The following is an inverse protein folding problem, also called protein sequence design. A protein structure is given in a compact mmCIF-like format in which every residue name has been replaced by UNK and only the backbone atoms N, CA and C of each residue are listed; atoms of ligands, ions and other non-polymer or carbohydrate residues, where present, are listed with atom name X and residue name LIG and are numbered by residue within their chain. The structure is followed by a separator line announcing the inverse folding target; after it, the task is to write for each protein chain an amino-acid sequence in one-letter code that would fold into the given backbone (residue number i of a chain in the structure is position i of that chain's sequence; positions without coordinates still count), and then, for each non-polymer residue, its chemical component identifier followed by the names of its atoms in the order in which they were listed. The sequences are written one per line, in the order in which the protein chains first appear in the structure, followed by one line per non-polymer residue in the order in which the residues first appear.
data_IF_698929483129
#
_entry.id   IF_698929483129
#
_cell.length_a   1.000
_cell.length_b   1.000
_cell.length_c   1.000
_cell.angle_alpha   90.00
_cell.angle_beta   90.00
_cell.angle_gamma   90.00
#
_symmetry.space_group_name_H-M   'P 1'
#
loop_
_entity.id
_entity.type
_entity.pdbx_description
1 polymer ?
#
# COMPACT_ATOMS: atom_id res chain seq x y z
N UNK A 1 29.82 -13.49 50.21
CA UNK A 1 29.03 -12.54 50.75
C UNK A 1 27.30 -13.16 50.89
N UNK A 2 26.42 -13.85 51.34
CA UNK A 2 25.75 -14.82 51.10
C UNK A 2 24.26 -13.60 50.80
N UNK A 3 23.56 -13.46 49.32
CA UNK A 3 22.42 -12.81 49.30
C UNK A 3 21.08 -13.18 50.52
N UNK A 4 20.47 -12.58 50.85
CA UNK A 4 19.56 -12.08 51.55
C UNK A 4 18.46 -12.80 51.08
N UNK A 5 17.37 -13.50 51.42
CA UNK A 5 16.12 -14.12 50.43
C UNK A 5 15.06 -13.30 50.05
N UNK A 6 15.50 -11.63 50.54
CA UNK A 6 14.52 -10.96 49.23
C UNK A 6 15.33 -10.59 47.92
N UNK A 7 16.16 -11.03 47.67
CA UNK A 7 17.34 -10.78 46.74
C UNK A 7 16.79 -12.38 45.55
N UNK A 8 16.96 -13.60 46.59
CA UNK A 8 16.59 -14.27 45.56
C UNK A 8 15.20 -14.27 45.40
N UNK A 9 13.98 -14.26 45.88
CA UNK A 9 12.52 -13.78 45.42
C UNK A 9 12.55 -13.11 44.66
N UNK A 10 13.08 -11.86 44.38
CA UNK A 10 13.20 -10.61 43.46
C UNK A 10 13.62 -11.20 42.26
N UNK A 11 14.63 -12.39 42.12
CA UNK A 11 15.40 -12.58 41.22
C UNK A 11 14.45 -14.20 40.78
N UNK A 12 13.67 -14.48 41.23
CA UNK A 12 12.77 -15.86 41.07
C UNK A 12 11.15 -14.96 40.54
N UNK A 13 10.87 -14.16 40.74
CA UNK A 13 9.77 -13.28 40.36
C UNK A 13 10.23 -12.36 38.83
N UNK A 14 11.98 -12.04 38.71
CA UNK A 14 12.23 -11.58 37.94
C UNK A 14 11.95 -12.94 36.28
N UNK A 15 12.48 -14.04 37.11
CA UNK A 15 12.90 -15.14 35.93
C UNK A 15 11.08 -16.14 35.81
N UNK A 16 10.49 -15.83 37.21
CA UNK A 16 8.93 -16.39 36.39
C UNK A 16 7.92 -15.20 35.77
N UNK A 17 8.32 -14.04 35.46
CA UNK A 17 7.86 -13.22 34.71
C UNK A 17 8.55 -12.80 33.45
N UNK A 18 9.65 -13.67 33.32
CA UNK A 18 10.09 -14.39 31.55
C UNK A 18 9.73 -15.27 31.43
N UNK A 19 8.72 -16.06 32.16
CA UNK A 19 8.82 -17.87 31.81
C UNK A 19 7.05 -17.77 31.51
N UNK A 20 6.20 -16.55 31.16
CA UNK A 20 4.99 -16.70 30.71
C UNK A 20 5.03 -16.55 29.12
N UNK A 21 4.60 -17.57 28.89
CA UNK A 21 3.78 -18.21 26.93
C UNK A 21 4.88 -17.47 26.28
N UNK A 22 5.23 -18.63 25.59
CA UNK A 22 5.63 -18.01 23.25
C UNK A 22 4.37 -17.13 23.46
N UNK A 23 4.49 -15.56 23.31
CA UNK A 23 3.75 -14.43 22.27
C UNK A 23 3.54 -15.08 21.30
N UNK A 24 2.90 -15.69 20.29
CA UNK A 24 3.26 -15.74 19.51
C UNK A 24 2.96 -14.26 18.34
N UNK A 25 3.98 -14.63 17.70
CA UNK A 25 3.86 -13.24 17.05
C UNK A 25 3.92 -13.34 15.35
N UNK A 26 3.34 -12.03 15.18
CA UNK A 26 2.39 -11.45 13.57
C UNK A 26 3.75 -10.84 12.65
N UNK A 27 4.34 -11.86 12.23
CA UNK A 27 6.24 -11.71 11.39
C UNK A 27 5.60 -11.12 10.20
N UNK A 28 6.27 -10.07 10.12
CA UNK A 28 6.06 -9.00 8.79
C UNK A 28 7.27 -9.22 7.98
N UNK A 29 7.28 -9.30 6.63
CA UNK A 29 8.24 -10.04 5.66
C UNK A 29 8.81 -8.72 5.71
N UNK A 30 10.57 -8.54 5.78
CA UNK A 30 11.19 -7.46 5.58
C UNK A 30 11.69 -6.86 4.15
N UNK A 31 10.91 -7.57 3.56
CA UNK A 31 11.41 -7.11 1.56
C UNK A 31 9.75 -6.99 1.40
N UNK A 32 9.28 -7.18 1.65
CA UNK A 32 7.70 -6.69 1.13
C UNK A 32 6.65 -6.58 2.05
N UNK A 33 6.88 -6.16 3.48
CA UNK A 33 6.40 -5.71 4.22
C UNK A 33 5.08 -6.48 4.29
N UNK A 34 4.51 -7.59 4.09
CA UNK A 34 3.38 -8.35 4.18
C UNK A 34 3.85 -8.69 6.12
N UNK A 35 2.00 -8.80 6.57
CA UNK A 35 2.34 -9.47 7.47
C UNK A 35 1.73 -10.90 7.63
N UNK A 36 1.75 -11.71 8.55
CA UNK A 36 1.12 -12.83 8.79
C UNK A 36 0.35 -13.40 9.88
N UNK A 37 -0.06 -14.19 9.96
CA UNK A 37 -0.93 -14.80 11.32
C UNK A 37 -0.13 -14.87 12.43
N UNK A 38 -0.52 -14.68 13.88
CA UNK A 38 0.63 -14.71 14.62
C UNK A 38 0.74 -16.39 14.78
N UNK A 39 2.06 -16.32 15.28
CA UNK A 39 2.86 -17.88 15.02
C UNK A 39 3.92 -17.83 15.79
N UNK A 40 4.54 -19.49 16.68
CA UNK A 40 5.42 -19.26 17.02
C UNK A 40 6.86 -19.50 16.22
N UNK A 41 7.09 -19.38 14.94
CA UNK A 41 8.08 -19.33 14.06
C UNK A 41 7.68 -18.33 12.75
N UNK A 42 8.50 -17.51 12.26
CA UNK A 42 8.20 -16.99 10.73
C UNK A 42 7.97 -18.07 10.20
N UNK A 43 7.16 -17.51 8.93
CA UNK A 43 7.07 -18.69 8.01
C UNK A 43 8.35 -18.76 6.84
N UNK A 44 8.44 -19.99 6.81
CA UNK A 44 9.94 -20.18 5.84
C UNK A 44 9.77 -19.40 4.52
N UNK A 45 9.02 -19.15 3.86
CA UNK A 45 9.01 -18.26 2.53
C UNK A 45 7.80 -16.96 3.03
N UNK A 46 8.13 -16.06 1.67
CA UNK A 46 6.95 -15.40 1.43
C UNK A 46 6.44 -15.32 0.10
N UNK A 47 5.09 -15.74 -0.16
CA UNK A 47 5.03 -15.69 -1.10
C UNK A 47 4.50 -14.90 -2.63
N UNK A 48 4.64 -13.62 -1.68
CA UNK A 48 4.29 -12.04 -2.16
C UNK A 48 6.11 -11.95 -3.15
N UNK A 49 7.00 -12.55 -1.99
CA UNK A 49 8.34 -11.83 -2.98
C UNK A 49 9.02 -13.09 -3.84
N UNK A 50 8.60 -14.50 -3.67
CA UNK A 50 8.47 -15.20 -4.74
C UNK A 50 7.90 -14.97 -5.94
N UNK A 51 7.23 -14.32 -6.19
CA UNK A 51 6.19 -13.74 -7.40
C UNK A 51 6.95 -13.15 -8.29
N UNK A 52 7.58 -13.35 -9.55
CA UNK A 52 8.06 -12.69 -10.42
C UNK A 52 7.92 -10.98 -10.55
N UNK A 53 6.88 -10.53 -9.72
CA UNK A 53 6.19 -8.89 -9.81
C UNK A 53 7.60 -8.25 -8.84
N UNK A 54 7.95 -9.36 -7.75
CA UNK A 54 8.87 -8.43 -6.51
C UNK A 54 9.99 -9.96 -6.68
N UNK A 55 10.94 -9.52 -5.53
CA UNK A 55 12.50 -10.22 -5.14
C UNK A 55 12.63 -10.67 -4.16
N UNK A 56 13.13 -11.98 -3.94
CA UNK A 56 13.55 -11.77 -2.41
C UNK A 56 15.28 -11.65 -2.64
N UNK A 57 15.74 -10.77 -1.57
CA UNK A 57 16.71 -10.04 -1.69
C UNK A 57 17.96 -11.09 -1.21
N UNK A 58 19.23 -11.18 -1.68
CA UNK A 58 20.88 -11.88 -2.32
C UNK A 58 20.72 -12.38 -1.02
N UNK A 59 20.78 -11.50 0.11
CA UNK A 59 20.51 -12.12 1.40
C UNK A 59 20.09 -12.90 2.04
N UNK A 60 18.56 -12.97 1.09
CA UNK A 60 17.37 -14.73 1.56
C UNK A 60 16.02 -13.56 2.21
N UNK A 61 15.34 -14.43 3.01
CA UNK A 61 14.27 -14.03 3.17
C UNK A 61 14.43 -13.58 5.13
N UNK A 62 13.84 -12.38 5.44
CA UNK A 62 14.20 -12.30 6.61
C UNK A 62 12.63 -10.94 7.27
N UNK A 63 12.19 -11.54 8.60
CA UNK A 63 11.50 -11.27 8.86
C UNK A 63 11.51 -10.54 10.15
N UNK A 64 10.27 -9.15 10.84
CA UNK A 64 10.73 -8.49 11.96
C UNK A 64 8.78 -8.50 12.35
N UNK A 65 9.29 -8.09 13.60
CA UNK A 65 7.22 -7.29 14.25
C UNK A 65 6.92 -6.11 13.93
N UNK A 66 5.51 -6.15 14.26
CA UNK A 66 5.37 -4.26 14.55
C UNK A 66 5.93 -3.83 15.59
N UNK A 67 6.24 -4.62 17.18
CA UNK A 67 7.05 -3.99 17.80
C UNK A 67 8.00 -3.10 17.49
N UNK A 68 9.18 -4.46 16.57
CA UNK A 68 10.56 -4.21 16.50
C UNK A 68 10.20 -2.87 15.48
N UNK A 69 9.31 -2.73 14.26
CA UNK A 69 9.45 -1.53 13.36
C UNK A 69 9.35 -0.67 14.41
N UNK A 70 8.73 -0.06 15.12
CA UNK A 70 8.04 0.79 16.25
C UNK A 70 9.30 1.64 17.12
N UNK A 71 10.42 0.13 17.66
CA UNK A 71 11.38 0.56 18.22
C UNK A 71 12.69 1.80 17.40
N UNK A 72 12.42 1.34 15.91
CA UNK A 72 13.27 1.69 14.80
C UNK A 72 12.92 2.42 13.97
N UNK A 73 11.90 2.78 13.80
CA UNK A 73 10.76 3.44 13.03
C UNK A 73 10.31 4.32 13.20
N UNK A 74 9.78 5.46 12.17
CA UNK A 74 8.16 6.16 12.61
C UNK A 74 7.50 6.76 11.37
N UNK A 75 7.02 7.23 11.00
CA UNK A 75 6.26 7.68 9.87
C UNK A 75 6.27 9.16 9.37
N UNK A 76 6.44 9.48 8.94
CA UNK A 76 6.54 10.99 7.97
C UNK A 76 5.36 11.14 7.41
N UNK A 77 5.15 12.33 7.08
CA UNK A 77 3.23 12.90 6.79
C UNK A 77 4.60 14.28 6.05
N UNK A 78 3.68 13.79 4.33
CA UNK A 78 3.68 15.34 3.16
C UNK A 78 2.19 15.57 3.05
N UNK A 79 1.49 16.97 3.23
CA UNK A 79 0.43 17.34 2.67
C UNK A 79 0.56 17.84 1.17
N UNK A 80 0.22 17.20 0.06
CA UNK A 80 -0.05 17.62 -1.11
C UNK A 80 -0.77 18.27 -2.20
N UNK A 81 -2.29 18.36 -1.93
CA UNK A 81 -2.90 19.24 -1.77
C UNK A 81 -4.27 19.18 -0.41
N UNK A 82 -5.13 19.99 -0.51
CA UNK A 82 -6.18 20.34 0.69
C UNK A 82 -6.55 19.19 0.68
N UNK A 83 -6.92 18.66 2.01
CA UNK A 83 -7.49 17.10 1.78
C UNK A 83 -6.60 15.79 1.64
N UNK A 84 -5.66 15.96 0.97
CA UNK A 84 -4.39 14.87 0.96
C UNK A 84 -3.10 15.14 1.16
N UNK A 85 -3.11 13.46 2.11
CA UNK A 85 -1.69 13.61 3.12
C UNK A 85 -1.10 12.29 2.62
N UNK A 86 0.04 12.30 2.29
CA UNK A 86 1.09 11.31 2.17
C UNK A 86 1.80 11.11 3.63
N UNK A 87 1.61 9.41 3.61
CA UNK A 87 2.48 8.63 5.05
C UNK A 87 3.11 7.80 4.93
N UNK A 88 4.48 7.72 4.67
CA UNK A 88 5.45 6.71 4.65
C UNK A 88 6.44 6.35 6.07
N UNK A 89 6.74 5.67 5.54
CA UNK A 89 7.66 4.99 7.04
C UNK A 89 9.45 5.60 6.62
N UNK A 90 9.76 5.85 7.99
CA UNK A 90 11.26 6.00 7.96
C UNK A 90 11.81 5.95 9.33
N UNK A 91 13.20 5.42 9.08
CA UNK A 91 13.88 4.76 7.87
C UNK A 91 13.16 4.25 6.90
N UNK A 92 13.33 4.25 5.31
CA UNK A 92 12.79 3.27 4.54
C UNK A 92 12.93 2.12 4.75
N UNK A 93 11.44 1.34 4.89
CA UNK A 93 11.15 -0.20 5.13
C UNK A 93 10.42 -0.27 4.02
N UNK A 94 10.97 -1.66 3.87
CA UNK A 94 10.37 -2.66 2.59
C UNK A 94 10.33 -2.05 1.48
N UNK A 95 9.54 -2.03 0.54
CA UNK A 95 9.37 -1.50 -0.47
C UNK A 95 9.60 0.03 -0.66
N UNK A 96 9.00 0.83 0.40
CA UNK A 96 9.41 2.17 1.01
C UNK A 96 8.16 3.06 0.07
N UNK A 97 7.13 2.56 -0.25
CA UNK A 97 5.88 2.76 -0.43
C UNK A 97 5.42 4.10 0.32
N UNK A 98 4.25 4.68 -0.06
CA UNK A 98 3.71 5.50 0.96
C UNK A 98 1.86 4.88 0.64
N UNK A 99 1.35 5.48 2.13
CA UNK A 99 -0.48 5.20 1.90
C UNK A 99 -0.50 7.05 1.41
N UNK A 100 -1.54 7.22 1.39
CA UNK A 100 -2.69 8.30 1.37
C UNK A 100 -3.65 8.33 1.92
N UNK A 101 -3.61 9.11 2.76
CA UNK A 101 -5.22 9.87 3.82
C UNK A 101 -6.17 10.87 3.04
N UNK A 102 -7.12 10.52 2.51
CA UNK A 102 -8.00 11.26 1.85
C UNK A 102 -8.92 12.09 3.06
N UNK A 103 -8.81 13.43 3.37
CA UNK A 103 -9.93 13.65 4.01
C UNK A 103 -11.06 14.65 3.08
N UNK A 104 -12.49 13.90 3.19
CA UNK A 104 -13.52 14.66 2.48
C UNK A 104 -14.86 14.65 4.27
N UNK A 105 -15.37 15.56 3.28
CA UNK A 105 -16.92 15.59 4.43
C UNK A 105 -17.85 14.58 4.37
N UNK A 106 -17.46 13.39 3.90
CA UNK A 106 -18.06 11.92 3.81
C UNK A 106 -17.25 11.36 4.67
N UNK A 107 -16.40 11.26 5.10
CA UNK A 107 -15.24 10.64 5.96
C UNK A 107 -13.98 10.42 5.43
N UNK A 108 -12.80 9.80 6.17
CA UNK A 108 -11.41 9.70 5.76
C UNK A 108 -11.55 8.63 5.47
N UNK A 109 -10.34 8.42 3.96
CA UNK A 109 -10.29 7.17 3.59
C UNK A 109 -8.58 7.27 3.52
N UNK A 110 -7.91 5.88 4.37
CA UNK A 110 -6.59 5.59 3.77
C UNK A 110 -6.97 4.82 2.35
N UNK A 111 -6.06 5.14 1.39
CA UNK A 111 -5.51 4.63 0.10
C UNK A 111 -4.55 4.03 0.45
N UNK A 112 -4.26 2.81 0.07
CA UNK A 112 -3.16 2.08 0.55
C UNK A 112 -2.48 1.93 1.89
N UNK A 113 -2.11 0.70 1.73
CA UNK A 113 -1.40 0.43 3.84
C UNK A 113 0.04 0.34 3.50
N UNK A 114 0.90 0.95 4.34
CA UNK A 114 2.29 0.81 4.60
C UNK A 114 2.46 0.10 6.46
N UNK A 115 3.93 -0.56 6.76
CA UNK A 115 3.64 -1.95 7.34
C UNK A 115 4.13 -1.57 9.14
N UNK A 116 4.40 -0.16 9.03
CA UNK A 116 4.13 0.66 10.02
C UNK A 116 3.38 1.21 10.31
N UNK A 117 2.20 1.11 11.54
CA UNK A 117 1.72 1.34 12.28
C UNK A 117 2.09 1.92 13.88
N UNK A 118 1.83 3.00 14.07
CA UNK A 118 2.28 3.61 15.42
C UNK A 118 1.30 4.86 16.06
N UNK A 119 1.65 4.95 17.70
CA UNK A 119 0.58 5.84 17.98
C UNK A 119 0.58 7.08 17.43
N UNK A 120 1.44 7.54 17.01
CA UNK A 120 1.80 9.26 16.37
C UNK A 120 0.73 9.16 15.42
N UNK A 121 0.86 8.47 14.94
CA UNK A 121 0.25 8.23 13.23
C UNK A 121 -1.32 7.72 13.40
N UNK A 122 -1.43 7.28 14.41
CA UNK A 122 -2.87 6.86 15.49
C UNK A 122 -3.76 8.12 15.75
N UNK A 123 -2.67 9.01 16.70
CA UNK A 123 -3.11 10.17 16.92
C UNK A 123 -3.73 11.57 16.29
N UNK A 124 -2.31 11.83 15.26
CA UNK A 124 -2.65 12.39 13.68
C UNK A 124 -4.17 12.16 13.07
N UNK A 125 -4.26 10.82 12.57
CA UNK A 125 -5.40 10.59 12.26
C UNK A 125 -7.18 10.61 12.74
N UNK A 126 -6.75 10.28 14.39
CA UNK A 126 -7.56 10.49 14.76
C UNK A 126 -7.97 12.09 14.88
N UNK A 127 -7.25 12.41 15.07
CA UNK A 127 -7.11 14.61 15.17
C UNK A 127 -8.04 15.13 13.99
N UNK A 128 -7.80 14.09 13.05
CA UNK A 128 -8.09 14.89 11.57
C UNK A 128 -9.86 14.48 11.44
N UNK A 129 -10.28 13.22 12.32
CA UNK A 129 -11.81 12.90 12.37
C UNK A 129 -11.81 11.51 11.78
N UNK A 130 -10.50 10.29 11.97
CA UNK A 130 -10.45 8.92 12.13
C UNK A 130 -10.16 8.45 10.92
N UNK A 131 -10.74 6.80 10.99
CA UNK A 131 -11.14 6.79 9.17
C UNK A 131 -12.79 6.11 9.01
N UNK A 132 -13.18 6.05 7.80
CA UNK A 132 -13.95 5.56 7.74
C UNK A 132 -13.98 4.37 6.73
N UNK A 133 -12.89 4.00 6.17
CA UNK A 133 -12.88 2.84 5.46
C UNK A 133 -11.08 3.30 4.93
N UNK A 134 -10.74 1.90 4.88
CA UNK A 134 -9.46 1.71 4.16
C UNK A 134 -9.65 0.86 2.92
N UNK A 135 -9.21 1.12 1.80
CA UNK A 135 -9.12 0.66 0.22
C UNK A 135 -7.61 0.24 -0.08
N UNK A 136 -7.19 -0.52 -1.05
CA UNK A 136 -6.10 -1.15 -1.34
C UNK A 136 -5.77 -1.26 -2.70
N UNK A 137 -4.98 -1.11 -3.23
CA UNK A 137 -4.92 -1.00 -4.89
C UNK A 137 -4.39 -2.75 -5.39
N UNK A 138 -3.93 -3.02 -4.85
CA UNK A 138 -2.73 -4.61 -4.97
C UNK A 138 -2.20 -4.80 -3.96
N UNK A 139 -2.13 -6.47 -3.74
CA UNK A 139 -1.00 -7.14 -2.51
C UNK A 139 0.02 -6.42 -2.24
N UNK A 140 0.92 -5.86 -2.63
CA UNK A 140 2.19 -5.16 -2.64
C UNK A 140 1.73 -3.62 -0.97
N UNK A 141 0.84 -3.56 -1.52
CA UNK A 141 0.10 -2.62 -0.01
C UNK A 141 -0.79 -3.57 0.84
N UNK A 142 -0.49 -4.80 0.63
CA UNK A 142 -1.77 -5.73 1.62
C UNK A 142 -1.17 -5.33 3.37
N UNK A 143 0.59 -5.62 3.11
CA UNK A 143 0.89 -5.16 4.63
C UNK A 143 0.66 -5.55 5.83
N UNK A 144 0.67 -4.43 6.48
CA UNK A 144 -0.72 -5.01 7.91
C UNK A 144 -1.62 -4.18 7.76
N UNK A 145 -2.75 -4.29 6.89
CA UNK A 145 -3.82 -4.01 6.84
C UNK A 145 -5.00 -4.25 7.69
N UNK A 146 -4.61 -5.39 8.47
CA UNK A 146 -5.49 -5.89 9.68
C UNK A 146 -5.30 -4.93 11.29
N UNK A 147 -3.91 -4.79 11.84
CA UNK A 147 -3.64 -4.01 12.16
C UNK A 147 -4.02 -1.99 11.82
N UNK A 148 -3.96 -1.76 11.12
CA UNK A 148 -4.94 -0.35 10.36
C UNK A 148 -6.36 -0.52 10.56
N UNK A 149 -6.62 -1.39 10.34
CA UNK A 149 -8.43 -1.47 10.66
C UNK A 149 -8.52 -1.71 12.38
N UNK A 150 -8.15 -2.64 12.37
CA UNK A 150 -7.97 -2.53 14.09
C UNK A 150 -8.15 -1.43 14.98
N UNK A 151 -6.48 -0.46 14.55
CA UNK A 151 -6.56 0.93 15.14
C UNK A 151 -7.38 1.75 15.24
N UNK A 152 -8.21 1.75 13.98
CA UNK A 152 -9.05 3.20 13.71
C UNK A 152 -10.65 2.56 14.14
N UNK A 153 -11.18 1.31 14.82
CA UNK A 153 -12.70 0.83 15.54
C UNK A 153 -12.75 -0.54 14.57
N UNK A 154 -12.26 -1.06 13.84
CA UNK A 154 -12.40 -2.31 12.78
C UNK A 154 -12.74 -1.95 11.54
N UNK A 155 -12.25 -0.26 11.22
CA UNK A 155 -13.08 0.02 9.63
C UNK A 155 -12.49 -0.78 8.62
N UNK A 156 -13.91 -1.19 7.72
CA UNK A 156 -13.87 -2.26 6.38
C UNK A 156 -12.13 -1.44 5.33
N UNK A 157 -12.07 -2.83 5.32
CA UNK A 157 -10.63 -3.02 4.06
C UNK A 157 -11.40 -3.35 2.82
N UNK A 158 -11.21 -2.43 1.79
CA UNK A 158 -11.98 -2.79 0.29
C UNK A 158 -10.94 -3.09 -0.35
N UNK A 159 -10.75 -4.47 -0.69
CA UNK A 159 -9.61 -5.16 -1.54
C UNK A 159 -10.68 -5.88 -2.65
N UNK A 160 -9.94 -5.68 -4.23
CA UNK A 160 -10.52 -6.62 -5.23
C UNK A 160 -10.42 -7.54 -5.47
N UNK A 161 -11.66 -8.61 -5.79
CA UNK A 161 -12.01 -9.95 -5.48
C UNK A 161 -10.85 -10.70 -6.14
N UNK A 162 -10.11 -10.43 -7.13
CA UNK A 162 -9.49 -11.11 -8.30
C UNK A 162 -7.99 -10.85 -7.69
N UNK A 163 -7.80 -10.63 -6.70
CA UNK A 163 -6.52 -10.32 -6.02
C UNK A 163 -6.64 -11.30 -4.45
N UNK A 164 -8.00 -11.78 -4.14
CA UNK A 164 -7.78 -12.52 -3.39
C UNK A 164 -7.00 -13.55 -2.32
N UNK A 165 -6.43 -14.72 -3.54
CA UNK A 165 -6.18 -15.22 -3.22
C UNK A 165 -3.97 -14.49 -2.35
N UNK A 166 -3.97 -13.40 -2.56
CA UNK A 166 -2.94 -12.57 -1.98
C UNK A 166 -2.93 -12.48 -0.49
N UNK A 167 -3.90 -13.01 -0.09
CA UNK A 167 -4.48 -11.98 1.69
C UNK A 167 -3.73 -13.30 2.41
N UNK A 168 -2.67 -12.91 2.77
CA UNK A 168 -2.13 -13.44 3.72
C UNK A 168 -3.00 -13.87 5.34
N UNK A 169 -3.33 -12.73 5.75
CA UNK A 169 -4.05 -12.41 7.31
C UNK A 169 -5.47 -12.47 7.06
N UNK A 170 -6.32 -13.54 7.03
CA UNK A 170 -7.92 -13.33 6.49
C UNK A 170 -8.32 -12.59 7.90
N UNK A 171 -9.31 -11.62 7.34
CA UNK A 171 -9.75 -11.36 9.01
C UNK A 171 -11.34 -10.35 8.37
N UNK A 172 -12.24 -10.34 9.58
CA UNK A 172 -13.80 -9.90 9.03
C UNK A 172 -13.47 -8.16 8.65
N UNK A 173 -12.50 -7.80 8.52
CA UNK A 173 -12.45 -5.98 8.32
C UNK A 173 -12.58 -6.45 6.66
N UNK A 174 -11.90 -7.02 6.35
CA UNK A 174 -11.93 -7.41 4.30
C UNK A 174 -12.99 -7.62 3.79
N UNK A 175 -13.34 -6.78 2.81
CA UNK A 175 -14.71 -6.71 1.66
C UNK A 175 -14.31 -6.27 0.72
N UNK A 176 -14.53 -7.95 0.12
CA UNK A 176 -13.32 -8.03 -1.18
C UNK A 176 -15.41 -7.07 -2.60
N UNK A 177 -14.79 -6.63 -3.23
CA UNK A 177 -15.41 -5.95 -3.92
C UNK A 177 -15.25 -6.58 -5.57
N UNK A 178 -16.13 -6.22 -6.84
CA UNK A 178 -16.12 -6.81 -8.32
C UNK A 178 -16.61 -5.97 -9.03
N UNK A 179 -16.25 -6.11 -10.13
CA UNK A 179 -16.33 -4.90 -11.35
C UNK A 179 -15.76 -4.25 -11.86
N UNK A 180 -15.73 -3.26 -12.67
CA UNK A 180 -15.48 -2.71 -12.95
C UNK A 180 -14.96 -0.97 -11.97
N UNK A 181 -16.22 -1.04 -11.31
CA UNK A 181 -15.91 0.51 -10.40
C UNK A 181 -16.77 -0.12 -9.57
N UNK A 182 -16.61 0.93 -8.03
CA UNK A 182 -16.96 1.00 -6.98
C UNK A 182 -17.32 2.68 -5.90
N UNK A 183 -18.28 2.44 -5.86
CA UNK A 183 -18.09 3.76 -5.34
C UNK A 183 -17.97 3.55 -3.68
N UNK A 184 -17.38 4.15 -3.19
CA UNK A 184 -16.76 3.97 -1.68
C UNK A 184 -17.49 5.29 -0.80
N UNK A 185 -17.44 6.25 -1.00
CA UNK A 185 -18.14 7.17 -0.87
C UNK A 185 -18.96 8.05 -1.86
N UNK A 186 -19.24 9.06 -1.86
CA UNK A 186 -19.94 10.21 -2.36
C UNK A 186 -18.70 11.01 -3.35
N UNK A 187 -18.23 10.36 -4.71
CA UNK A 187 -17.19 11.44 -5.01
C UNK A 187 -15.89 10.58 -4.99
N UNK A 188 -15.86 9.99 -4.74
CA UNK A 188 -14.73 8.82 -3.94
C UNK A 188 -15.03 7.40 -4.65
N UNK A 189 -14.28 7.25 -5.79
CA UNK A 189 -14.40 5.95 -6.32
C UNK A 189 -13.74 4.64 -6.78
N UNK A 190 -13.57 3.44 -6.87
CA UNK A 190 -12.68 2.70 -6.93
C UNK A 190 -12.93 2.43 -8.57
N UNK A 191 -11.63 2.03 -9.39
CA UNK A 191 -11.77 1.76 -10.22
C UNK A 191 -10.66 0.56 -10.73
N UNK A 192 -10.82 -0.61 -11.21
CA UNK A 192 -10.64 -1.83 -11.54
C UNK A 192 -9.88 -1.49 -12.82
N UNK A 193 -8.74 -1.70 -12.83
CA UNK A 193 -7.26 -1.48 -13.87
C UNK A 193 -6.79 -2.75 -14.25
N UNK A 194 -6.91 -3.63 -13.58
CA UNK A 194 -5.75 -4.88 -13.69
C UNK A 194 -4.57 -4.65 -13.92
N UNK A 195 -3.80 -5.53 -14.97
CA UNK A 195 -2.19 -4.72 -15.25
C UNK A 195 -1.04 -5.66 -14.30
N UNK A 196 -0.77 -4.88 -13.46
CA UNK A 196 -0.25 -5.46 -12.52
C UNK A 196 -0.40 -6.60 -11.42
N UNK A 197 -1.67 -6.44 -10.85
CA UNK A 197 -2.52 -7.21 -10.47
C UNK A 197 -3.43 -7.82 -11.28
N UNK A 198 -4.02 -8.91 -10.88
CA UNK A 198 -5.04 -9.10 -11.76
C UNK A 198 -6.46 -8.24 -10.87
N UNK A 199 -6.41 -8.04 -9.90
CA UNK A 199 -7.43 -7.18 -9.10
C UNK A 199 -6.97 -5.49 -8.90
N UNK A 200 -5.81 -5.41 -9.47
CA UNK A 200 -5.41 -4.12 -9.75
C UNK A 200 -6.06 -2.95 -9.69
N UNK A 201 -5.87 -1.68 -8.98
CA UNK A 201 -7.14 -1.04 -8.87
C UNK A 201 -6.40 0.72 -8.43
N UNK A 202 -7.20 1.12 -9.08
CA UNK A 202 -6.99 2.69 -8.77
C UNK A 202 -8.20 3.53 -7.90
N UNK A 203 -7.50 4.61 -7.07
CA UNK A 203 -8.96 5.44 -6.49
C UNK A 203 -9.14 7.17 -7.18
N UNK A 204 -10.22 7.31 -7.86
CA UNK A 204 -10.49 8.68 -8.31
C UNK A 204 -11.53 9.42 -7.24
N UNK A 205 -10.61 10.65 -7.16
CA UNK A 205 -11.05 11.86 -5.87
C UNK A 205 -11.76 12.76 -7.04
N UNK A 206 -13.24 12.93 -6.77
CA UNK A 206 -13.62 14.14 -7.45
C UNK A 206 -13.91 15.39 -7.79
N UNK A 207 -13.60 15.86 -5.75
CA UNK A 207 -13.30 16.72 -5.29
C UNK A 207 -11.91 17.54 -5.50
N UNK A 208 -10.29 16.45 -5.85
CA UNK A 208 -9.59 16.58 -5.73
C UNK A 208 -9.07 17.76 -6.53
N UNK A 209 -7.86 18.23 -6.97
CA UNK A 209 -7.33 19.32 -7.89
C UNK A 209 -7.92 20.16 -8.52
N UNK A 210 -8.70 20.95 -6.73
CA UNK A 210 -9.72 22.16 -7.07
C UNK A 210 -10.85 21.78 -7.97
N UNK A 211 -11.61 20.68 -7.51
CA UNK A 211 -12.47 19.90 -8.46
C UNK A 211 -12.41 19.52 -9.67
N UNK A 212 -10.97 19.55 -10.51
CA UNK A 212 -10.08 18.77 -11.41
C UNK A 212 -10.45 17.65 -11.57
N UNK A 213 -10.44 16.58 -10.46
CA UNK A 213 -10.51 15.47 -10.00
C UNK A 213 -8.99 14.95 -9.88
N UNK A 214 -8.76 14.11 -8.74
CA UNK A 214 -7.37 13.55 -8.87
C UNK A 214 -7.25 11.75 -8.93
N UNK A 215 -6.55 11.21 -9.78
CA UNK A 215 -6.67 9.64 -9.76
C UNK A 215 -5.28 9.20 -8.61
N UNK A 216 -5.65 8.30 -7.81
CA UNK A 216 -4.40 7.59 -6.89
C UNK A 216 -3.96 6.10 -7.63
N UNK A 217 -3.08 6.33 -8.18
CA UNK A 217 -2.50 4.75 -9.52
C UNK A 217 -2.02 4.07 -9.26
N UNK A 218 -1.33 4.18 -7.57
CA UNK A 218 -0.64 3.19 -7.10
C UNK A 218 0.51 2.58 -8.39
N UNK A 219 0.94 1.36 -8.42
CA UNK A 219 1.88 0.68 -9.47
C UNK A 219 1.04 0.56 -10.45
N UNK A 220 -0.05 0.77 -10.71
CA UNK A 220 -0.85 0.29 -11.87
C UNK A 220 -0.75 1.50 -13.05
N UNK A 221 -0.29 3.06 -13.19
CA UNK A 221 0.01 3.70 -13.71
C UNK A 221 1.38 4.72 -13.05
N UNK A 222 1.92 4.67 -13.27
CA UNK A 222 3.22 4.77 -12.70
C UNK A 222 3.38 6.01 -13.36
N UNK A 223 3.83 7.46 -12.36
CA UNK A 223 4.28 8.27 -13.06
C UNK A 223 5.77 8.31 -13.26
N UNK A 224 6.63 8.79 -14.00
CA UNK A 224 7.80 8.85 -14.65
C UNK A 224 8.42 9.91 -13.51
N UNK A 225 9.91 9.79 -12.87
CA UNK A 225 9.95 10.85 -12.21
C UNK A 225 10.94 12.06 -13.15
N UNK A 226 10.62 12.14 -14.83
CA UNK A 226 10.79 13.26 -15.20
C UNK A 226 9.19 14.05 -15.59
N UNK A 227 8.10 13.36 -14.54
CA UNK A 227 6.77 13.84 -14.70
C UNK A 227 6.20 14.16 -16.07
N UNK A 228 6.74 13.72 -17.02
CA UNK A 228 6.21 13.84 -18.90
C UNK A 228 5.33 12.94 -19.22
N UNK A 229 5.43 11.90 -18.52
CA UNK A 229 4.72 10.13 -19.15
C UNK A 229 4.67 9.61 -18.23
N UNK A 230 3.93 8.15 -18.20
CA UNK A 230 3.64 7.28 -17.44
C UNK A 230 4.15 6.01 -17.39
N UNK A 231 4.54 5.21 -17.05
CA UNK A 231 5.02 3.58 -17.67
C UNK A 231 3.97 2.92 -17.13
N UNK A 232 3.94 1.37 -17.59
CA UNK A 232 2.77 0.27 -17.08
C UNK A 232 3.61 -0.82 -17.16
N UNK A 233 4.07 -1.50 -15.61
CA UNK A 233 4.90 -2.57 -15.48
C UNK A 233 3.93 -3.91 -15.09
N UNK A 234 4.37 -5.06 -15.48
CA UNK A 234 4.31 -6.16 -14.73
C UNK A 234 4.76 -6.38 -13.03
N UNK A 235 6.43 -6.44 -13.59
CA UNK A 235 7.27 -5.74 -12.52
C UNK A 235 8.07 -4.90 -12.38
N UNK A 236 8.09 -4.15 -11.48
CA UNK A 236 8.92 -2.71 -11.50
C UNK A 236 10.66 -3.55 -10.92
N UNK A 237 10.70 -4.51 -10.31
CA UNK A 237 12.02 -4.59 -9.73
C UNK A 237 12.65 -5.16 -11.46
N UNK A 238 12.22 -5.91 -11.84
CA UNK A 238 12.40 -6.80 -13.08
C UNK A 238 12.11 -6.16 -14.26
N UNK A 239 11.82 -5.20 -14.36
CA UNK A 239 11.81 -4.26 -15.19
C UNK A 239 10.67 -4.90 -16.39
N UNK A 240 9.85 -5.97 -16.08
CA UNK A 240 8.49 -6.98 -16.74
C UNK A 240 7.80 -5.48 -17.32
N UNK A 241 7.23 -5.22 -18.28
CA UNK A 241 6.60 -4.27 -19.31
C UNK A 241 5.32 -5.27 -19.10
N UNK A 242 4.24 -4.25 -18.99
CA UNK A 242 2.68 -5.18 -19.57
C UNK A 242 2.47 -4.76 -20.94
N UNK A 243 1.49 -6.15 -21.48
CA UNK A 243 1.19 -5.81 -22.79
C UNK A 243 0.18 -5.04 -23.49
N UNK A 244 0.29 -4.71 -24.40
CA UNK A 244 -0.89 -3.83 -25.25
C UNK A 244 -2.25 -3.77 -24.51
N UNK A 245 -2.27 -5.00 -24.57
CA UNK A 245 -3.96 -4.87 -24.31
C UNK A 245 -4.19 -4.75 -22.78
N UNK A 246 -3.72 -4.80 -22.22
CA UNK A 246 -3.81 -4.51 -20.59
C UNK A 246 -3.16 -2.87 -20.54
N UNK A 247 -1.86 -2.20 -21.12
CA UNK A 247 -1.78 -0.94 -21.17
C UNK A 247 -3.29 0.38 -21.72
N UNK A 248 -3.98 -0.55 -22.44
CA UNK A 248 -5.20 0.20 -23.31
C UNK A 248 -6.70 -0.02 -22.62
N UNK A 249 -6.62 -0.98 -21.87
CA UNK A 249 -7.35 -1.19 -20.80
C UNK A 249 -7.73 -0.71 -19.56
N UNK A 250 -6.00 0.22 -18.99
CA UNK A 250 -6.24 0.97 -17.84
C UNK A 250 -6.23 2.18 -18.36
N UNK A 251 -5.72 2.34 -19.73
CA UNK A 251 -6.22 4.04 -20.45
C UNK A 251 -7.74 3.97 -20.51
N UNK A 252 -8.72 2.90 -21.07
CA UNK A 252 -9.70 2.70 -21.20
C UNK A 252 -10.75 3.20 -19.98
N UNK A 253 -10.15 2.49 -18.85
CA UNK A 253 -10.98 2.85 -17.50
C UNK A 253 -10.65 3.88 -17.08
N UNK A 254 -9.98 5.05 -16.87
CA UNK A 254 -9.75 6.28 -16.74
C UNK A 254 -9.87 7.41 -17.88
N UNK A 255 -9.81 7.46 -18.82
CA UNK A 255 -10.51 8.50 -20.21
C UNK A 255 -11.81 8.99 -19.94
N UNK A 256 -12.78 7.55 -19.18
CA UNK A 256 -13.92 8.86 -18.96
C UNK A 256 -14.47 9.74 -17.60
N UNK A 257 -13.30 9.52 -16.92
CA UNK A 257 -12.56 10.02 -15.37
C UNK A 257 -12.37 11.45 -16.04
N UNK A 258 -13.00 12.51 -15.19
CA UNK A 258 -11.96 13.99 -15.30
C UNK A 258 -11.19 14.06 -14.01
N UNK A 259 -9.94 14.09 -14.36
CA UNK A 259 -8.91 14.20 -13.69
C UNK A 259 -7.73 15.23 -14.10
N UNK A 260 -6.56 15.92 -13.23
CA UNK A 260 -5.68 16.68 -13.56
C UNK A 260 -4.55 16.31 -12.93
N UNK A 261 -4.30 15.85 -11.76
CA UNK A 261 -3.50 15.01 -11.14
C UNK A 261 -3.56 13.64 -10.55
N UNK A 262 -2.08 13.17 -10.94
CA UNK A 262 -2.03 11.44 -10.34
C UNK A 262 -0.79 11.28 -9.39
N UNK A 263 -1.11 10.36 -8.68
CA UNK A 263 -0.42 10.14 -7.38
C UNK A 263 0.10 8.69 -7.70
N UNK A 264 1.16 8.51 -7.65
CA UNK A 264 1.76 6.89 -7.78
C UNK A 264 1.83 6.40 -6.27
N UNK A 265 2.77 5.51 -6.73
CA UNK A 265 3.24 4.40 -5.15
C UNK A 265 4.17 5.48 -4.40
N UNK A 266 5.12 6.46 -4.16
CA UNK A 266 6.55 6.55 -4.02
C UNK A 266 6.01 8.34 -3.98
N UNK A 267 6.68 9.29 -2.56
CA UNK A 267 6.45 10.82 -2.74
C UNK A 267 6.80 11.23 -3.72
N UNK A 268 7.42 10.95 -4.37
CA UNK A 268 8.05 11.88 -6.07
C UNK A 268 7.63 11.72 -7.26
N UNK A 269 6.24 10.47 -7.12
CA UNK A 269 5.82 9.65 -7.89
C UNK A 269 4.60 10.77 -7.92
N UNK A 270 4.81 11.85 -8.38
CA UNK A 270 3.69 12.99 -8.85
C UNK A 270 2.99 13.55 -10.16
N UNK A 271 1.96 13.50 -10.51
CA UNK A 271 1.47 14.46 -12.31
C UNK A 271 0.81 15.87 -11.42
N UNK A 272 1.62 16.86 -11.55
CA UNK A 272 1.02 18.15 -10.91
C UNK A 272 -0.65 18.72 -11.78
N UNK A 273 -0.48 18.37 -12.70
CA UNK A 273 -1.30 18.97 -13.90
C UNK A 273 -1.79 18.20 -15.18
N UNK A 274 -2.22 18.02 -15.80
CA UNK A 274 -2.21 18.20 -17.48
C UNK A 274 -2.23 15.89 -16.92
N UNK A 275 -2.19 15.58 -16.30
CA UNK A 275 -1.92 13.88 -15.62
C UNK A 275 -2.94 13.28 -17.42
N UNK A 276 -4.30 13.56 -17.43
CA UNK A 276 -5.76 12.95 -18.18
C UNK A 276 -5.07 12.83 -19.74
N UNK A 277 -4.21 14.45 -19.98
CA UNK A 277 -3.75 14.34 -21.16
C UNK A 277 -2.54 13.31 -21.29
N UNK A 278 -1.44 13.44 -20.41
CA UNK A 278 -0.31 12.77 -20.48
C UNK A 278 -0.83 11.62 -20.78
N UNK A 279 -1.43 10.95 -19.87
CA UNK A 279 -1.81 9.57 -19.91
C UNK A 279 -2.31 9.15 -21.16
N UNK A 280 -2.75 9.70 -21.60
CA UNK A 280 -3.30 9.16 -23.29
C UNK A 280 -2.02 9.15 -24.44
N UNK A 281 -1.29 10.03 -24.14
CA UNK A 281 -0.02 9.87 -25.04
C UNK A 281 0.72 8.95 -24.24
N UNK A 282 0.75 8.85 -23.24
CA UNK A 282 1.87 7.44 -22.90
C UNK A 282 1.09 6.07 -22.68
N UNK A 283 -0.15 5.90 -22.90
CA UNK A 283 -0.73 4.67 -23.45
C UNK A 283 -0.49 4.26 -24.83
N UNK A 284 -0.63 5.01 -25.77
CA UNK A 284 -0.21 5.03 -26.96
C UNK A 284 1.55 4.66 -27.16
N UNK A 285 1.96 5.72 -26.67
CA UNK A 285 3.41 5.68 -26.78
C UNK A 285 4.35 4.13 -25.87
N UNK A 286 3.38 4.30 -25.16
CA UNK A 286 3.91 2.65 -24.69
C UNK A 286 3.43 1.59 -25.45
N UNK A 287 2.40 1.59 -26.03
CA UNK A 287 1.48 0.36 -27.11
C UNK A 287 2.56 0.48 -28.16
N UNK A 288 2.99 1.69 -28.64
CA UNK A 288 4.19 1.60 -30.35
C UNK A 288 5.07 1.25 -29.72
N UNK A 289 5.88 1.20 -28.61
CA UNK A 289 6.97 0.61 -28.22
C UNK A 289 7.18 -0.35 -28.18
N UNK A 290 6.17 -1.02 -26.97
CA UNK A 290 6.17 -3.02 -26.98
C UNK A 290 5.80 -3.40 -28.43
N UNK A 291 5.40 -2.41 -29.29
CA UNK A 291 4.87 -2.99 -30.70
C UNK A 291 5.89 -2.77 -31.71
N UNK A 292 7.57 -2.11 -31.41
CA UNK A 292 8.42 -2.21 -31.82
C UNK A 292 8.39 -1.17 -32.61
N UNK A 293 7.96 0.14 -32.71
CA UNK A 293 7.91 1.39 -33.24
C UNK A 293 9.54 1.86 -33.14
N UNK A 294 10.16 1.52 -32.23
CA UNK A 294 11.84 2.18 -32.14
C UNK A 294 12.90 0.80 -32.81
N UNK A 295 12.65 -0.37 -33.44
CA UNK A 295 13.46 -1.16 -33.28
C UNK A 295 14.23 -1.01 -34.72
N UNK A 296 14.04 0.28 -35.36
CA UNK A 296 14.57 0.40 -36.51
C UNK A 296 14.96 1.66 -36.64
N UNK A 297 15.35 2.37 -35.02
CA UNK A 297 15.71 3.70 -34.85
C UNK A 297 16.79 4.16 -34.79
#
# INVERSE_FOLDING_TARGET
MRLTRAGELVRALADAVFQTGETMSAFICSACGTQYPPSDAPPAQCPVCEDERQYIPPEGQSWTTLERLRISHHNGFRQYEPGLIGIGTQPKFAIGQRALLLCTPEGNILWDCISLIDDATITLINGLGGLHAIAISHPHFYTTLVEWSRAFGDVPVHLHANDAKWVRQPDRCIKFWQGERFELLKGVTLIHGGGHFPGGSMLHWAAGAEGKGVVCSADIAIVNLDRKSFAFMRSIPNHIPLSEKAVRAIGAALMPLAFDRVYSHHFERVMHSGAKQILRSSVERYAAAIGGAYDRA
#
